data_IF_986301005310
#
_entry.id   IF_986301005310
#
_cell.length_a   1.000
_cell.length_b   1.000
_cell.length_c   1.000
_cell.angle_alpha   90.00
_cell.angle_beta   90.00
_cell.angle_gamma   90.00
#
_symmetry.space_group_name_H-M   'P 1'
#
loop_
_entity.id
_entity.type
_entity.pdbx_description
1 polymer ?
#
# COMPACT_ATOMS: atom_id res chain seq x y z
N UNK A 1 -0.37 -21.82 8.79
CA UNK A 1 0.25 -22.08 8.11
C UNK A 1 2.24 -21.72 8.61
N UNK A 2 2.85 -22.88 8.20
CA UNK A 2 4.62 -22.22 9.40
C UNK A 2 5.74 -21.65 8.31
N UNK A 3 5.07 -20.70 7.53
CA UNK A 3 5.62 -19.82 6.74
C UNK A 3 5.82 -18.52 7.58
N UNK A 4 3.87 -18.24 8.10
CA UNK A 4 3.90 -16.99 8.56
C UNK A 4 4.66 -17.39 10.34
N UNK A 5 4.52 -18.31 11.12
CA UNK A 5 4.93 -18.32 12.11
C UNK A 5 6.21 -16.87 13.22
N UNK A 6 5.69 -16.15 14.16
CA UNK A 6 6.27 -15.06 14.27
C UNK A 6 6.14 -13.60 13.52
N UNK A 7 5.84 -13.69 12.30
CA UNK A 7 5.79 -12.94 11.53
C UNK A 7 3.89 -12.32 11.85
N UNK A 8 2.85 -13.23 12.22
CA UNK A 8 1.94 -12.90 12.27
C UNK A 8 0.85 -13.56 13.31
N UNK A 9 0.09 -12.50 14.10
CA UNK A 9 -0.48 -12.43 15.01
C UNK A 9 -1.95 -12.41 15.41
N UNK A 10 -2.94 -13.38 15.35
CA UNK A 10 -4.42 -13.42 15.34
C UNK A 10 -4.87 -12.48 17.41
N UNK A 11 -5.53 -11.64 17.13
CA UNK A 11 -5.64 -11.47 18.31
C UNK A 11 -7.64 -10.97 18.08
N UNK A 12 -8.38 -11.58 18.82
CA UNK A 12 -10.19 -11.42 18.94
C UNK A 12 -10.20 -10.42 19.66
N UNK A 13 -10.92 -9.64 18.78
CA UNK A 13 -11.31 -7.84 19.73
C UNK A 13 -11.84 -6.98 18.76
N UNK A 14 -12.50 -6.11 19.50
CA UNK A 14 -12.80 -4.41 18.69
C UNK A 14 -12.00 -3.45 18.70
N UNK A 15 -11.53 -2.51 17.45
CA UNK A 15 -10.67 -1.55 17.95
C UNK A 15 -11.50 -0.49 18.46
N UNK A 16 -13.01 -0.34 18.57
CA UNK A 16 -14.04 0.76 19.64
C UNK A 16 -13.80 0.36 21.05
N UNK A 17 -12.83 -0.51 21.41
CA UNK A 17 -12.59 -0.74 22.97
C UNK A 17 -11.14 -0.77 23.19
N UNK A 18 -10.54 0.54 24.18
CA UNK A 18 -9.58 0.52 24.30
C UNK A 18 -8.78 0.01 25.08
N UNK A 19 -9.31 -1.45 25.70
CA UNK A 19 -8.64 -2.65 26.21
C UNK A 19 -8.30 -3.33 25.17
N UNK A 20 -8.86 -3.77 23.88
CA UNK A 20 -8.03 -4.64 23.08
C UNK A 20 -7.61 -3.34 22.30
N UNK A 21 -7.36 -2.05 21.99
CA UNK A 21 -6.35 -1.04 21.38
C UNK A 21 -4.71 -1.65 22.29
N UNK A 22 -4.91 -1.34 23.56
CA UNK A 22 -3.65 -1.15 24.34
C UNK A 22 -3.50 -3.13 23.97
N UNK A 23 -3.99 -4.38 23.84
CA UNK A 23 -3.50 -5.62 23.65
C UNK A 23 -3.08 -5.90 22.30
N UNK A 24 -3.20 -4.76 21.31
CA UNK A 24 -2.54 -5.07 19.74
C UNK A 24 -1.29 -3.55 20.10
N UNK A 25 -0.78 -3.26 21.32
CA UNK A 25 0.07 -2.27 21.23
C UNK A 25 -0.42 -1.23 20.06
N UNK A 26 -1.31 -0.23 19.89
CA UNK A 26 -1.27 0.44 19.17
C UNK A 26 -0.61 1.38 19.18
N UNK A 27 -0.33 1.97 20.41
CA UNK A 27 0.59 3.10 21.28
C UNK A 27 2.32 2.80 20.32
N UNK A 28 2.76 1.77 19.72
CA UNK A 28 4.34 0.88 19.02
C UNK A 28 3.60 0.82 17.98
N UNK A 29 2.96 0.50 17.37
CA UNK A 29 2.58 -0.10 16.30
C UNK A 29 2.61 1.40 14.81
N UNK A 30 3.79 1.02 14.19
CA UNK A 30 4.16 1.71 12.72
C UNK A 30 3.44 2.02 12.25
N UNK A 31 2.16 1.32 11.59
CA UNK A 31 0.89 1.45 10.81
C UNK A 31 -0.26 0.60 10.99
N UNK A 32 -1.37 1.56 10.41
CA UNK A 32 -2.68 0.66 10.57
C UNK A 32 -2.92 0.09 9.50
N UNK A 33 -3.20 -0.61 8.64
CA UNK A 33 -4.02 -1.22 7.68
C UNK A 33 -5.47 -1.50 8.22
N UNK A 34 -6.66 -0.90 6.90
CA UNK A 34 -7.97 -1.22 7.08
C UNK A 34 -8.49 -1.67 6.28
N UNK A 35 -9.07 -2.76 6.10
CA UNK A 35 -9.03 -3.32 4.69
C UNK A 35 -10.85 -3.76 4.99
N UNK A 36 -11.91 -2.69 3.78
CA UNK A 36 -12.62 -2.78 3.50
C UNK A 36 -13.29 -4.32 2.89
N UNK A 37 -14.44 -5.10 3.42
CA UNK A 37 -15.16 -5.83 2.50
C UNK A 37 -15.53 -5.32 1.63
N UNK A 38 -15.00 -5.86 -0.23
CA UNK A 38 -14.88 -5.87 -1.40
C UNK A 38 -16.72 -5.95 -2.02
N UNK A 39 -17.66 -7.01 -0.92
CA UNK A 39 -18.50 -7.14 -1.24
C UNK A 39 -19.63 -7.49 -0.69
N UNK A 40 -20.19 -6.32 0.35
CA UNK A 40 -20.86 -6.02 1.61
C UNK A 40 -22.50 -6.19 0.95
N UNK A 41 -23.10 -6.51 1.84
CA UNK A 41 -24.52 -6.48 1.50
C UNK A 41 -24.70 -4.60 1.20
N UNK A 42 -24.48 -3.91 2.47
CA UNK A 42 -24.38 -2.42 2.84
C UNK A 42 -23.07 -1.67 2.37
N UNK A 43 -22.41 -0.96 1.46
CA UNK A 43 -21.41 -0.34 1.20
C UNK A 43 -21.41 0.32 2.17
N UNK A 44 -22.39 1.16 2.99
CA UNK A 44 -22.71 2.12 3.27
C UNK A 44 -22.25 2.34 4.74
N UNK A 45 -22.74 1.37 5.17
CA UNK A 45 -22.64 0.92 6.06
C UNK A 45 -21.22 -0.26 6.44
N UNK A 46 -20.27 -0.56 5.68
CA UNK A 46 -19.27 -0.96 5.69
C UNK A 46 -17.98 0.33 5.56
N UNK A 47 -18.32 1.12 4.94
CA UNK A 47 -17.19 2.24 4.83
C UNK A 47 -17.76 3.20 6.55
N UNK A 48 -18.48 3.08 6.63
CA UNK A 48 -19.02 3.87 8.23
C UNK A 48 -18.04 2.87 9.39
N UNK A 49 -18.51 1.54 9.55
CA UNK A 49 -17.54 0.99 9.84
C UNK A 49 -15.78 1.54 9.64
N UNK A 50 -15.38 0.99 8.75
CA UNK A 50 -13.72 1.67 8.18
C UNK A 50 -13.09 2.90 8.95
N UNK A 51 -14.40 3.77 8.83
CA UNK A 51 -13.93 5.04 8.66
C UNK A 51 -14.09 5.32 10.55
N UNK A 52 -14.89 4.70 11.55
CA UNK A 52 -14.92 4.96 12.81
C UNK A 52 -13.49 3.57 13.60
N UNK A 53 -13.64 2.71 12.41
CA UNK A 53 -12.17 2.24 13.23
C UNK A 53 -10.90 2.77 13.63
N UNK A 54 -11.01 4.15 12.08
CA UNK A 54 -10.11 4.80 11.52
C UNK A 54 -9.73 5.83 12.66
N UNK A 55 -10.80 6.13 13.09
CA UNK A 55 -11.40 7.02 14.39
C UNK A 55 -10.73 6.46 15.58
N UNK A 56 -10.99 5.78 16.05
CA UNK A 56 -11.24 4.85 17.25
C UNK A 56 -9.91 4.48 17.75
N UNK A 57 -8.49 4.04 16.35
CA UNK A 57 -7.10 4.22 16.61
C UNK A 57 -6.33 5.28 16.51
N UNK A 58 -6.55 5.93 15.84
CA UNK A 58 -6.45 7.34 15.83
C UNK A 58 -6.57 8.00 16.98
N UNK A 59 -7.66 8.42 17.41
CA UNK A 59 -8.03 8.93 18.91
C UNK A 59 -7.08 8.44 19.81
N UNK A 60 -7.31 7.01 20.05
CA UNK A 60 -6.36 6.24 21.08
C UNK A 60 -4.70 6.73 20.99
N UNK A 61 -4.12 6.64 19.53
CA UNK A 61 -2.51 6.93 19.49
C UNK A 61 -2.46 8.35 20.31
N UNK A 62 -3.21 8.96 19.89
CA UNK A 62 -3.19 10.74 19.57
C UNK A 62 -3.41 10.79 21.50
N UNK A 63 -4.03 10.36 22.46
CA UNK A 63 -4.49 10.39 23.77
C UNK A 63 -3.10 9.48 24.38
N UNK A 64 -2.52 8.73 23.88
CA UNK A 64 -1.20 8.35 24.52
C UNK A 64 0.13 9.16 24.11
N UNK A 65 -0.05 9.96 22.63
CA UNK A 65 1.26 10.54 22.41
C UNK A 65 1.42 11.54 23.69
N UNK A 66 0.20 12.46 24.37
CA UNK A 66 0.05 12.89 25.15
C UNK A 66 0.51 12.39 26.67
N UNK A 67 0.23 11.33 26.62
CA UNK A 67 0.66 10.47 28.25
C UNK A 67 2.54 10.32 28.02
N UNK A 68 2.86 9.71 26.77
CA UNK A 68 4.45 9.68 26.41
C UNK A 68 5.62 10.43 26.18
N UNK A 69 6.84 10.71 27.39
CA UNK A 69 7.53 11.63 26.81
C UNK A 69 8.99 11.07 26.23
N UNK A 70 8.94 10.10 25.44
CA UNK A 70 9.66 9.26 24.66
C UNK A 70 9.67 9.56 23.31
N UNK A 71 10.51 9.17 21.97
CA UNK A 71 10.98 9.36 21.34
C UNK A 71 10.06 8.76 20.30
N UNK A 72 9.96 7.46 20.19
CA UNK A 72 8.85 6.90 19.51
C UNK A 72 7.43 6.75 19.61
N UNK A 73 7.32 7.45 21.01
CA UNK A 73 5.82 7.84 21.39
C UNK A 73 5.19 9.38 21.12
N UNK A 74 6.18 9.49 19.96
CA UNK A 74 5.94 10.96 19.16
C UNK A 74 5.14 10.47 17.61
N UNK A 75 5.45 9.75 17.39
CA UNK A 75 5.44 9.46 15.58
C UNK A 75 3.56 9.28 15.41
N UNK A 76 3.19 10.15 14.43
CA UNK A 76 1.53 10.05 14.55
C UNK A 76 1.30 8.63 13.93
N UNK A 77 0.33 8.33 14.46
CA UNK A 77 -0.22 6.05 13.39
C UNK A 77 -0.76 6.95 12.08
N UNK A 78 0.17 6.13 11.01
CA UNK A 78 0.34 5.98 9.72
C UNK A 78 -1.04 5.37 9.41
N UNK A 79 -1.95 5.65 8.79
CA UNK A 79 -3.16 5.04 8.07
C UNK A 79 -3.36 4.04 7.12
N UNK A 80 -3.39 3.08 6.43
CA UNK A 80 -3.61 2.50 5.06
C UNK A 80 -4.98 2.03 4.96
N UNK A 81 -5.82 2.72 4.29
CA UNK A 81 -7.39 2.45 4.59
C UNK A 81 -7.59 2.21 2.93
N UNK A 82 -8.81 1.07 2.56
CA UNK A 82 -9.87 0.71 1.49
C UNK A 82 -10.94 1.38 1.76
N UNK A 83 -11.48 1.87 1.37
CA UNK A 83 -12.96 2.30 0.97
C UNK A 83 -13.73 2.47 -0.04
N UNK A 84 -15.12 2.19 0.10
CA UNK A 84 -16.19 1.85 -1.35
C UNK A 84 -16.27 2.95 -2.01
N UNK A 85 -16.22 4.18 -1.39
CA UNK A 85 -17.28 5.57 -2.18
C UNK A 85 -16.51 6.51 -2.12
N UNK A 86 -16.37 6.91 -2.84
CA UNK A 86 -15.27 8.75 -2.45
C UNK A 86 -15.85 9.54 -1.60
N UNK A 87 -17.03 9.70 -1.23
CA UNK A 87 -17.40 10.32 -0.51
C UNK A 87 -16.90 10.19 0.68
N UNK A 88 -16.59 8.74 1.11
CA UNK A 88 -15.94 8.21 2.37
C UNK A 88 -14.91 8.85 2.37
N UNK A 89 -14.25 8.80 1.24
CA UNK A 89 -12.53 9.32 1.75
C UNK A 89 -12.85 10.85 1.92
N UNK A 90 -13.61 11.55 0.90
CA UNK A 90 -13.14 13.05 1.32
C UNK A 90 -13.52 13.27 3.16
N UNK A 91 -14.54 12.61 3.34
CA UNK A 91 -15.18 12.78 4.53
C UNK A 91 -13.87 12.40 5.79
N UNK A 92 -13.15 11.06 5.49
CA UNK A 92 -11.69 10.46 6.06
C UNK A 92 -10.90 11.29 6.17
N UNK A 93 -10.86 11.99 5.40
CA UNK A 93 -9.24 13.17 5.10
C UNK A 93 -9.67 14.21 5.67
N UNK A 94 -11.00 14.76 5.81
CA UNK A 94 -11.11 15.61 6.72
C UNK A 94 -11.22 15.76 8.16
N UNK A 95 -11.16 14.46 9.40
CA UNK A 95 -11.24 13.61 10.08
C UNK A 95 -9.85 14.22 11.20
N UNK A 96 -9.96 14.41 11.99
CA UNK A 96 -8.78 15.04 12.93
C UNK A 96 -8.01 14.02 13.31
N UNK A 97 -6.36 14.64 12.76
CA UNK A 97 -5.81 14.01 13.08
C UNK A 97 -4.92 13.16 11.12
N UNK A 98 -5.71 13.03 10.67
CA UNK A 98 -5.29 12.79 9.37
C UNK A 98 -4.11 13.54 8.79
N UNK A 99 -3.14 12.86 8.56
CA UNK A 99 -2.02 13.33 7.93
C UNK A 99 -1.99 13.02 6.50
N UNK A 100 -2.07 13.97 5.94
CA UNK A 100 -2.39 14.19 4.05
C UNK A 100 -0.97 13.80 3.52
N UNK A 101 0.33 13.92 3.99
CA UNK A 101 1.55 12.91 3.83
C UNK A 101 1.74 11.66 3.83
N UNK A 102 0.98 10.96 4.91
CA UNK A 102 1.96 9.68 5.43
C UNK A 102 0.24 8.94 5.24
N UNK A 103 -0.87 9.65 5.72
CA UNK A 103 -1.92 8.26 5.30
C UNK A 103 -2.56 8.39 3.90
N UNK A 104 -3.27 7.14 3.68
CA UNK A 104 -3.89 6.37 2.34
C UNK A 104 -5.01 6.40 2.91
N UNK A 105 -5.75 6.49 1.94
CA UNK A 105 -7.22 6.30 1.93
C UNK A 105 -7.87 5.72 0.48
N UNK A 106 -7.82 4.47 -0.27
CA UNK A 106 -8.33 4.33 -1.46
C UNK A 106 -9.41 3.67 -1.46
N UNK A 107 -9.87 4.37 -2.12
CA UNK A 107 -11.40 3.88 -3.46
C UNK A 107 -10.98 2.77 -4.20
N UNK A 108 -11.62 1.81 -3.79
CA UNK A 108 -11.38 0.52 -4.30
C UNK A 108 -12.31 0.78 -5.70
N UNK A 109 -12.65 1.21 -6.22
CA UNK A 109 -14.03 1.57 -7.58
C UNK A 109 -13.21 2.57 -8.31
N UNK A 110 -12.65 3.61 -7.65
CA UNK A 110 -11.93 4.30 -8.59
C UNK A 110 -10.48 3.92 -9.10
N UNK A 111 -9.76 3.21 -8.16
CA UNK A 111 -8.45 2.06 -9.08
C UNK A 111 -8.83 1.38 -10.23
N UNK A 112 -9.94 0.60 -9.84
CA UNK A 112 -10.86 -0.24 -10.69
C UNK A 112 -11.18 0.34 -12.13
N UNK A 113 -11.71 1.72 -12.16
CA UNK A 113 -12.04 2.29 -13.02
C UNK A 113 -10.95 2.79 -13.83
N UNK A 114 -9.82 3.36 -13.24
CA UNK A 114 -8.81 3.89 -13.61
C UNK A 114 -8.12 2.80 -14.31
N UNK A 115 -7.47 1.54 -13.82
CA UNK A 115 -7.30 0.40 -14.61
C UNK A 115 -7.50 0.22 -15.84
N UNK A 116 -9.34 0.29 -16.07
CA UNK A 116 -10.19 -0.32 -17.36
C UNK A 116 -10.00 1.21 -17.90
N UNK A 117 -10.21 2.16 -17.69
CA UNK A 117 -9.99 3.62 -18.71
C UNK A 117 -8.49 3.84 -19.48
N UNK A 118 -7.56 3.25 -18.18
CA UNK A 118 -6.26 3.07 -19.39
C UNK A 118 -6.41 2.18 -20.15
N UNK A 119 -7.18 1.06 -20.05
CA UNK A 119 -6.91 -0.20 -20.82
C UNK A 119 -7.70 0.24 -22.42
N UNK A 120 -8.72 1.15 -22.03
CA UNK A 120 -9.47 1.70 -23.23
C UNK A 120 -8.32 2.31 -24.11
N UNK A 121 -7.73 3.05 -23.81
CA UNK A 121 -6.54 4.00 -24.47
C UNK A 121 -5.26 3.04 -24.61
N UNK A 122 -4.67 1.63 -24.48
CA UNK A 122 -3.76 1.14 -24.25
C UNK A 122 -3.75 -0.12 -23.46
N UNK A 123 -4.66 -1.29 -25.10
CA UNK A 123 -4.56 -3.07 -24.40
C UNK A 123 -3.43 -3.76 -23.73
N UNK A 124 -3.74 -3.97 -22.29
CA UNK A 124 -2.86 -4.68 -21.44
C UNK A 124 -2.14 -3.83 -20.77
N UNK A 125 -2.44 -2.54 -20.53
CA UNK A 125 -1.39 -1.85 -19.43
C UNK A 125 -2.31 -2.11 -18.23
N UNK A 126 -3.44 -2.02 -17.59
CA UNK A 126 -3.63 -2.72 -16.65
C UNK A 126 -3.08 -3.98 -15.96
N UNK A 127 -2.97 -5.00 -16.81
CA UNK A 127 -1.87 -6.08 -16.65
C UNK A 127 -0.29 -6.43 -16.20
N UNK A 128 0.33 -5.11 -17.00
CA UNK A 128 1.12 -4.51 -16.65
C UNK A 128 1.01 -3.98 -15.61
N UNK A 129 0.82 -2.92 -15.37
CA UNK A 129 0.47 -2.28 -13.98
C UNK A 129 0.35 -3.11 -12.65
N UNK A 130 -0.61 -3.87 -12.55
CA UNK A 130 -0.75 -4.58 -11.60
C UNK A 130 -0.18 -5.75 -11.21
N UNK A 131 0.98 -6.56 -12.62
CA UNK A 131 2.21 -7.26 -12.36
C UNK A 131 3.11 -6.25 -11.64
N UNK A 132 3.64 -5.26 -12.01
CA UNK A 132 4.39 -4.27 -11.46
C UNK A 132 3.71 -3.71 -10.10
N UNK A 133 3.33 -3.74 -9.42
CA UNK A 133 2.93 -3.83 -8.09
C UNK A 133 2.32 -4.82 -7.28
N UNK A 134 2.91 -5.96 -8.36
CA UNK A 134 2.68 -7.23 -7.28
C UNK A 134 3.51 -8.35 -7.10
N UNK A 135 3.96 -8.48 -6.31
CA UNK A 135 5.28 -9.45 -5.70
C UNK A 135 4.20 -10.97 -6.33
N UNK A 136 5.16 -11.33 -7.59
CA UNK A 136 4.95 -12.98 -7.96
C UNK A 136 6.33 -13.49 -7.84
N UNK A 137 6.35 -14.71 -7.48
CA UNK A 137 6.81 -15.33 -7.72
C UNK A 137 7.17 -16.32 -8.35
N UNK A 138 8.36 -16.82 -8.81
CA UNK A 138 8.87 -17.97 -9.78
C UNK A 138 8.46 -18.87 -9.18
N UNK A 139 7.30 -20.03 -9.81
CA UNK A 139 6.67 -20.91 -9.34
C UNK A 139 7.93 -21.54 -10.11
N UNK A 140 8.76 -22.86 -9.68
CA UNK A 140 9.61 -23.82 -10.12
C UNK A 140 9.13 -25.01 -11.03
N UNK A 141 8.29 -24.49 -12.16
CA UNK A 141 7.36 -25.45 -13.20
C UNK A 141 8.80 -25.87 -13.75
N UNK A 142 8.85 -27.14 -13.85
CA UNK A 142 9.79 -28.11 -14.98
C UNK A 142 9.75 -27.21 -16.22
N UNK A 143 10.98 -26.48 -16.46
CA UNK A 143 11.42 -25.67 -17.63
C UNK A 143 11.07 -26.44 -19.25
N UNK A 144 10.61 -27.53 -19.27
CA UNK A 144 10.91 -28.82 -20.52
C UNK A 144 9.51 -28.40 -21.54
N UNK A 145 8.66 -27.95 -20.93
CA UNK A 145 6.98 -27.97 -21.64
C UNK A 145 6.52 -26.45 -21.51
N UNK A 146 7.25 -25.08 -21.19
CA UNK A 146 6.58 -23.81 -20.75
C UNK A 146 6.59 -23.43 -22.37
N UNK A 147 5.54 -23.00 -22.83
CA UNK A 147 5.67 -22.13 -24.59
C UNK A 147 5.85 -21.00 -24.19
N UNK A 148 6.78 -20.23 -25.25
CA UNK A 148 7.53 -19.21 -25.41
C UNK A 148 7.18 -17.99 -25.07
N UNK A 149 5.29 -17.91 -25.44
CA UNK A 149 4.53 -16.63 -24.98
C UNK A 149 4.83 -17.04 -23.18
N UNK A 150 4.58 -17.43 -22.89
CA UNK A 150 4.19 -17.89 -21.13
C UNK A 150 5.38 -17.20 -20.67
N UNK A 151 6.75 -17.84 -20.85
CA UNK A 151 8.37 -17.93 -20.68
C UNK A 151 8.36 -16.31 -20.63
N UNK A 152 8.18 -15.60 -21.66
CA UNK A 152 8.13 -14.24 -21.53
C UNK A 152 7.23 -13.23 -21.09
N UNK A 153 6.10 -13.73 -20.60
CA UNK A 153 4.83 -13.47 -20.03
C UNK A 153 5.44 -13.21 -18.37
N UNK A 154 6.31 -14.21 -18.03
CA UNK A 154 6.68 -14.63 -16.78
C UNK A 154 8.06 -14.03 -16.30
N UNK A 155 8.83 -14.19 -17.04
CA UNK A 155 10.08 -12.99 -16.96
C UNK A 155 9.92 -11.19 -16.94
N UNK A 156 8.42 -10.83 -17.64
CA UNK A 156 7.80 -9.43 -17.62
C UNK A 156 6.98 -9.39 -15.70
N UNK A 157 6.47 -10.42 -16.07
CA UNK A 157 5.77 -10.66 -14.41
C UNK A 157 6.71 -10.49 -13.58
N UNK A 158 7.90 -10.56 -13.50
CA UNK A 158 8.43 -10.20 -12.04
C UNK A 158 9.21 -8.94 -11.94
N UNK A 159 9.00 -8.36 -12.89
CA UNK A 159 9.48 -6.82 -12.82
C UNK A 159 8.23 -6.24 -11.61
N UNK A 160 9.02 -5.31 -10.92
CA UNK A 160 7.96 -4.62 -9.97
C UNK A 160 8.78 -2.88 -9.72
N UNK A 161 8.00 -1.74 -9.46
CA UNK A 161 7.97 -0.36 -9.29
C UNK A 161 8.80 -0.60 -7.55
N UNK A 162 9.85 0.70 -7.52
CA UNK A 162 10.49 0.50 -6.88
C UNK A 162 10.87 2.16 -6.27
N UNK A 163 10.23 2.54 -5.02
CA UNK A 163 11.02 4.27 -4.91
C UNK A 163 12.71 3.99 -4.75
N UNK A 164 12.87 4.73 -5.10
CA UNK A 164 14.72 5.02 -4.40
C UNK A 164 14.90 6.17 -4.48
N UNK A 165 16.22 6.71 -3.46
CA UNK A 165 16.18 8.06 -3.31
C UNK A 165 17.52 7.74 -3.97
N UNK A 166 17.83 8.91 -4.82
CA UNK A 166 19.26 8.96 -5.87
C UNK A 166 20.17 10.08 -4.72
N UNK A 167 20.92 9.24 -4.29
CA UNK A 167 22.34 10.15 -2.94
C UNK A 167 23.21 11.19 -4.23
N UNK A 168 23.15 12.71 -3.39
CA UNK A 168 23.82 13.83 -4.19
C UNK A 168 24.85 13.57 -4.34
N UNK A 169 25.88 12.31 -4.13
CA UNK A 169 26.62 12.37 -4.81
C UNK A 169 27.29 11.44 -5.55
N UNK A 170 25.80 11.13 -6.20
CA UNK A 170 25.91 10.01 -7.59
C UNK A 170 25.97 10.64 -8.66
N UNK A 171 26.53 9.94 -9.68
CA UNK A 171 27.18 10.37 -11.19
C UNK A 171 25.79 10.78 -11.85
N UNK A 172 24.51 10.79 -11.54
CA UNK A 172 22.92 11.50 -11.68
C UNK A 172 22.71 12.69 -11.66
N UNK A 173 23.58 13.08 -10.50
CA UNK A 173 23.59 14.46 -10.14
C UNK A 173 23.66 15.39 -11.18
N UNK A 174 23.06 16.35 -11.60
CA UNK A 174 23.13 17.32 -12.65
C UNK A 174 22.88 16.97 -14.37
N UNK A 175 22.92 15.42 -14.63
CA UNK A 175 22.18 15.52 -15.57
C UNK A 175 20.67 15.19 -15.74
N UNK A 176 20.73 15.68 -17.05
CA UNK A 176 19.06 15.60 -17.63
C UNK A 176 18.11 14.21 -17.47
N UNK A 177 16.71 14.09 -17.17
CA UNK A 177 16.08 12.92 -17.14
C UNK A 177 16.48 11.98 -18.04
N UNK A 178 16.45 12.21 -19.55
CA UNK A 178 16.62 11.32 -20.40
C UNK A 178 17.94 10.82 -20.52
N UNK A 179 19.04 11.67 -20.06
CA UNK A 179 20.15 11.16 -20.17
C UNK A 179 20.68 10.02 -18.75
N UNK A 180 19.97 10.43 -17.52
CA UNK A 180 19.95 9.78 -16.65
C UNK A 180 18.99 8.28 -16.64
N UNK A 181 18.19 8.26 -17.19
CA UNK A 181 17.15 7.15 -17.73
C UNK A 181 18.14 5.94 -19.10
N UNK A 182 18.96 6.84 -20.02
CA UNK A 182 19.42 6.04 -20.47
C UNK A 182 21.26 5.47 -19.96
N UNK A 183 21.77 6.13 -18.87
CA UNK A 183 22.87 5.60 -18.30
C UNK A 183 22.06 4.37 -17.15
N UNK A 184 21.36 4.23 -16.61
CA UNK A 184 20.30 3.55 -15.43
C UNK A 184 20.03 2.09 -16.51
N UNK A 185 19.77 2.35 -17.54
CA UNK A 185 19.12 1.82 -18.46
C UNK A 185 20.53 0.44 -18.71
N UNK A 186 21.37 0.84 -19.13
CA UNK A 186 22.76 0.50 -19.84
C UNK A 186 24.02 -0.14 -18.72
N UNK A 187 23.91 0.58 -17.54
CA UNK A 187 24.68 0.01 -16.56
C UNK A 187 23.72 -0.86 -15.70
N UNK A 188 22.99 -0.67 -15.17
CA UNK A 188 22.29 -1.23 -14.08
C UNK A 188 20.94 -2.10 -14.78
N UNK A 189 20.43 -2.45 -15.93
CA UNK A 189 19.31 -2.31 -16.42
C UNK A 189 18.18 -2.14 -15.80
N UNK A 190 17.96 -0.73 -15.16
CA UNK A 190 17.04 0.07 -14.51
C UNK A 190 16.13 0.70 -15.76
N UNK A 191 14.77 0.56 -15.43
CA UNK A 191 13.94 1.94 -16.10
C UNK A 191 13.75 2.72 -14.99
N UNK A 192 13.84 3.88 -15.43
CA UNK A 192 13.58 4.81 -14.77
C UNK A 192 12.18 5.61 -15.10
N UNK A 193 11.41 5.80 -14.20
CA UNK A 193 9.79 6.08 -14.76
C UNK A 193 9.35 7.36 -14.66
N UNK A 194 9.94 8.08 -13.18
CA UNK A 194 9.18 9.27 -12.93
C UNK A 194 10.22 9.50 -11.85
#
# INVERSE_FOLDING_TARGET
>A
HPSYHGFVQYIQGSPHYDIDLRRVRVEDAMALMVMANKYPTDPAWEDTQVASMILACKAYKNAMLHKTSGFAGRRKLRVLAQVLSSDTRDRIVQMPGWDRIQDVCLVIGELTAAMIAMSSLHRGVATMVLNLVSHTTQNGSDDSKTEEWFRLYQEGSLQEIYHCSIPSRSELCGMEMVEAAHHLLQQFRMLLLA
#
